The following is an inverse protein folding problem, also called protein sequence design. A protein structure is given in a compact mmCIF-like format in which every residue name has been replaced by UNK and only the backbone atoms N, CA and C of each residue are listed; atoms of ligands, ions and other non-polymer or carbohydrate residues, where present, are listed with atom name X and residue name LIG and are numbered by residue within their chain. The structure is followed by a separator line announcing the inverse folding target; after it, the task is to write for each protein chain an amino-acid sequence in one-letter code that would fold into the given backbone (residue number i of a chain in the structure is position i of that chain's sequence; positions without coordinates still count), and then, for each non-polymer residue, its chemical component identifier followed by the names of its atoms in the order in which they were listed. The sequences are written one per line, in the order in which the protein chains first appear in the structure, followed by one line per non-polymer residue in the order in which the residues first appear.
data_IF_330946878965
#
_entry.id   IF_330946878965
#
_cell.length_a   1.000
_cell.length_b   1.000
_cell.length_c   1.000
_cell.angle_alpha   90.00
_cell.angle_beta   90.00
_cell.angle_gamma   90.00
#
_symmetry.space_group_name_H-M   'P 1'
#
loop_
_entity.id
_entity.type
_entity.pdbx_description
1 polymer ?
#
# COMPACT_ATOMS: atom_id res chain seq x y z
N UNK A 1 23.80 -1.99 -7.53
CA UNK A 1 22.50 -2.46 -8.26
C UNK A 1 21.97 -1.19 -9.16
N UNK A 2 21.50 -0.38 -9.21
CA UNK A 2 21.23 0.25 -9.74
C UNK A 2 21.58 0.94 -10.91
N UNK A 3 23.26 1.36 -11.24
CA UNK A 3 24.19 2.04 -11.87
C UNK A 3 23.78 1.93 -13.45
N UNK A 4 23.52 0.43 -13.83
CA UNK A 4 23.22 0.04 -15.42
C UNK A 4 22.14 1.03 -15.47
N UNK A 5 20.87 0.71 -14.93
CA UNK A 5 19.46 1.03 -15.07
C UNK A 5 19.87 2.65 -15.17
N UNK A 6 20.32 3.01 -13.97
CA UNK A 6 20.23 5.07 -14.11
C UNK A 6 21.39 5.12 -15.54
N UNK A 7 22.38 4.62 -16.02
CA UNK A 7 23.17 5.22 -17.31
C UNK A 7 22.17 5.24 -18.39
N UNK A 8 21.32 4.04 -18.29
CA UNK A 8 20.91 3.77 -19.45
C UNK A 8 19.35 4.46 -19.68
N UNK A 9 18.57 4.97 -18.33
CA UNK A 9 17.79 5.84 -18.46
C UNK A 9 18.23 7.52 -18.94
N UNK A 10 19.16 7.91 -18.57
CA UNK A 10 20.15 9.27 -18.75
C UNK A 10 20.05 9.25 -20.09
N UNK A 11 20.49 8.15 -20.63
CA UNK A 11 20.45 8.15 -22.00
C UNK A 11 18.88 8.35 -23.31
N UNK A 12 18.45 8.12 -22.78
CA UNK A 12 16.92 8.26 -23.17
C UNK A 12 15.81 8.94 -22.57
N UNK A 13 16.65 10.33 -21.94
CA UNK A 13 16.01 11.58 -21.09
C UNK A 13 16.94 12.77 -21.94
N UNK A 14 16.63 13.15 -23.08
CA UNK A 14 17.36 14.47 -23.14
C UNK A 14 17.44 16.02 -23.09
N UNK A 15 16.64 15.94 -21.47
CA UNK A 15 16.31 17.32 -20.73
C UNK A 15 17.60 16.92 -19.63
N UNK A 16 17.94 18.00 -19.38
CA UNK A 16 18.80 17.85 -18.09
C UNK A 16 18.02 17.82 -16.66
N UNK A 17 16.83 18.65 -16.73
CA UNK A 17 16.12 19.08 -15.63
C UNK A 17 15.35 17.35 -15.37
N UNK A 18 14.89 17.00 -16.31
CA UNK A 18 14.62 15.85 -16.28
C UNK A 18 15.20 14.60 -15.38
N UNK A 19 16.74 14.70 -15.96
CA UNK A 19 17.71 13.71 -15.34
C UNK A 19 17.82 14.32 -14.04
N UNK A 20 18.20 15.42 -13.19
CA UNK A 20 18.02 15.97 -12.26
C UNK A 20 16.70 15.41 -11.51
N UNK A 21 15.94 15.51 -11.44
CA UNK A 21 14.76 14.75 -10.82
C UNK A 21 14.43 13.40 -10.82
N UNK A 22 15.14 12.97 -12.21
CA UNK A 22 14.88 11.58 -11.95
C UNK A 22 16.52 10.97 -10.73
N UNK A 23 17.69 11.85 -11.03
CA UNK A 23 18.78 11.67 -9.69
C UNK A 23 17.67 11.82 -8.34
N UNK A 24 17.49 12.62 -8.22
CA UNK A 24 16.53 12.94 -7.10
C UNK A 24 15.61 12.44 -6.44
N UNK A 25 14.72 11.59 -7.33
CA UNK A 25 14.06 10.71 -7.21
C UNK A 25 14.68 9.13 -6.78
N UNK A 26 15.88 8.82 -7.77
CA UNK A 26 16.61 7.45 -7.66
C UNK A 26 17.12 7.90 -5.99
N UNK A 27 17.53 8.58 -5.47
CA UNK A 27 18.32 8.80 -4.04
C UNK A 27 16.97 8.46 -3.48
N UNK A 28 15.71 9.08 -3.20
CA UNK A 28 14.97 8.85 -2.43
C UNK A 28 14.09 7.77 -2.51
N UNK A 29 14.16 7.10 -3.76
CA UNK A 29 14.13 5.59 -3.61
C UNK A 29 14.94 4.57 -2.99
N UNK A 30 16.27 5.08 -3.19
CA UNK A 30 17.51 4.26 -2.18
C UNK A 30 17.33 3.85 -1.00
N UNK A 31 16.69 5.52 0.15
CA UNK A 31 16.83 5.63 1.14
C UNK A 31 15.06 4.61 1.51
N UNK A 32 14.22 4.58 0.83
CA UNK A 32 13.07 4.07 1.23
C UNK A 32 13.46 2.60 0.96
N UNK A 33 14.10 1.86 0.15
CA UNK A 33 14.33 0.49 0.48
C UNK A 33 15.09 0.44 1.54
N UNK A 34 15.98 1.25 1.59
CA UNK A 34 17.05 0.71 2.83
C UNK A 34 16.01 0.77 4.44
N UNK A 35 15.16 1.51 4.31
CA UNK A 35 14.07 2.07 5.53
C UNK A 35 13.25 0.88 5.16
N UNK A 36 12.60 0.14 4.17
CA UNK A 36 11.62 -0.90 4.17
C UNK A 36 12.31 -2.07 4.59
N UNK A 37 14.16 -2.13 4.19
CA UNK A 37 14.76 -3.19 4.69
C UNK A 37 14.83 -3.47 6.17
N UNK A 38 14.96 -2.04 6.30
CA UNK A 38 15.14 -2.24 8.69
C UNK A 38 13.82 -2.28 8.81
N UNK A 39 12.35 -1.88 8.61
CA UNK A 39 11.17 -1.95 8.99
C UNK A 39 11.02 -3.50 8.69
N UNK A 40 11.64 -4.70 7.78
CA UNK A 40 11.31 -5.81 8.02
C UNK A 40 11.96 -6.65 8.88
N UNK A 41 13.83 -5.99 9.11
CA UNK A 41 14.64 -6.49 10.26
C UNK A 41 14.04 -6.62 11.46
N UNK A 42 12.80 -5.24 11.77
CA UNK A 42 12.48 -5.27 13.00
C UNK A 42 11.62 -6.30 13.34
N UNK A 43 10.78 -6.92 12.59
CA UNK A 43 10.05 -7.65 12.82
C UNK A 43 10.42 -9.12 12.78
N UNK A 44 9.84 -10.14 13.77
CA UNK A 44 10.88 -11.22 13.95
C UNK A 44 10.06 -12.20 13.62
N UNK A 45 11.08 -13.12 12.42
CA UNK A 45 10.56 -14.19 11.94
C UNK A 45 10.17 -13.71 10.34
N UNK A 46 10.81 -12.31 10.48
CA UNK A 46 9.69 -11.83 8.58
C UNK A 46 11.12 -12.57 7.36
N UNK A 47 11.79 -12.91 7.76
CA UNK A 47 12.92 -13.81 6.97
C UNK A 47 12.42 -15.16 6.40
N UNK A 48 11.31 -15.58 6.91
CA UNK A 48 10.64 -16.60 6.31
C UNK A 48 9.89 -16.71 5.59
N UNK A 49 9.18 -15.10 5.47
CA UNK A 49 8.39 -14.70 4.53
C UNK A 49 8.45 -14.96 3.10
N UNK A 50 7.92 -15.27 2.41
CA UNK A 50 7.89 -15.20 0.70
C UNK A 50 7.00 -13.76 0.30
N UNK A 51 7.65 -13.09 -0.65
CA UNK A 51 6.81 -12.11 -1.28
C UNK A 51 5.47 -12.40 -2.45
N UNK A 52 4.93 -11.66 -2.69
CA UNK A 52 3.70 -11.28 -3.15
C UNK A 52 2.71 -12.45 -3.39
N UNK A 53 2.58 -13.18 -2.48
CA UNK A 53 1.65 -14.17 -2.25
C UNK A 53 0.17 -13.97 -2.20
N UNK A 54 -0.32 -14.82 -3.95
CA UNK A 54 -1.87 -14.51 -3.62
C UNK A 54 -2.82 -15.45 -2.46
N UNK A 55 -3.25 -14.47 -2.19
CA UNK A 55 -4.67 -14.73 -0.87
C UNK A 55 -5.80 -14.55 -1.44
N UNK A 56 -6.88 -15.77 -1.36
CA UNK A 56 -8.26 -15.26 -1.51
C UNK A 56 -9.21 -15.53 -0.27
N UNK A 57 -10.27 -15.72 -0.71
CA UNK A 57 -11.43 -16.12 0.63
C UNK A 57 -12.87 -16.07 0.10
N UNK A 58 -13.66 -17.12 -0.24
CA UNK A 58 -14.83 -17.15 -0.20
C UNK A 58 -16.09 -16.85 1.10
N UNK A 59 -16.46 -15.49 1.29
CA UNK A 59 -16.68 -15.22 2.46
C UNK A 59 -18.89 -15.98 1.83
N UNK A 60 -19.11 -16.08 3.50
CA UNK A 60 -20.62 -16.73 3.13
C UNK A 60 -21.60 -15.66 2.24
N UNK A 61 -22.58 -15.78 1.56
CA UNK A 61 -23.75 -14.88 0.89
C UNK A 61 -22.25 -14.03 -0.15
N UNK A 62 -21.26 -14.71 -0.50
CA UNK A 62 -20.39 -13.67 -1.61
C UNK A 62 -20.48 -14.71 -2.46
N UNK A 63 -20.72 -14.57 -3.86
CA UNK A 63 -20.77 -16.00 -4.93
C UNK A 63 -19.10 -15.54 -5.62
N UNK A 64 -18.70 -14.73 -5.36
CA UNK A 64 -17.52 -14.03 -6.18
C UNK A 64 -16.48 -14.21 -4.85
N UNK A 65 -15.03 -14.92 -4.96
CA UNK A 65 -13.83 -14.63 -4.30
C UNK A 65 -13.11 -13.07 -3.99
N UNK A 66 -13.33 -13.01 -2.52
CA UNK A 66 -12.33 -11.91 -2.39
C UNK A 66 -10.78 -12.08 -2.55
N UNK A 67 -10.18 -11.66 -3.27
CA UNK A 67 -8.77 -11.83 -4.08
C UNK A 67 -8.00 -10.81 -3.39
N UNK A 68 -6.87 -10.71 -3.47
CA UNK A 68 -5.63 -9.95 -3.16
C UNK A 68 -4.27 -10.79 -3.07
N UNK A 69 -3.13 -9.76 -3.30
CA UNK A 69 -1.72 -10.03 -3.04
C UNK A 69 -1.18 -9.38 -1.83
N UNK A 70 -0.33 -10.26 -0.76
CA UNK A 70 0.01 -9.82 0.17
C UNK A 70 1.65 -9.61 -0.08
N UNK A 71 2.42 -8.33 0.62
CA UNK A 71 3.27 -8.10 -0.10
C UNK A 71 4.05 -9.62 0.73
N UNK A 72 4.21 -9.41 1.74
CA UNK A 72 5.04 -10.31 2.54
C UNK A 72 3.89 -11.16 2.89
N UNK A 73 4.18 -12.94 3.13
CA UNK A 73 3.72 -13.44 3.73
C UNK A 73 4.48 -14.81 4.59
N UNK A 74 4.35 -15.33 5.43
CA UNK A 74 4.82 -16.48 6.37
C UNK A 74 3.86 -17.00 7.17
N UNK A 75 4.14 -16.95 8.62
CA UNK A 75 3.66 -17.28 9.82
C UNK A 75 2.52 -15.52 10.28
N UNK A 76 2.92 -14.42 9.02
CA UNK A 76 2.45 -13.71 9.47
C UNK A 76 2.00 -12.72 8.37
N UNK A 77 1.47 -12.06 8.04
CA UNK A 77 1.23 -10.79 6.57
C UNK A 77 1.97 -9.62 7.32
N UNK A 78 2.64 -9.48 6.22
CA UNK A 78 3.42 -7.77 6.18
C UNK A 78 3.34 -7.53 5.17
N UNK A 79 2.14 -6.14 5.29
CA UNK A 79 1.84 -4.86 4.39
C UNK A 79 2.60 -3.89 4.02
N UNK A 80 3.74 -3.70 3.09
CA UNK A 80 4.13 -2.21 3.23
C UNK A 80 3.13 -0.99 2.31
N UNK A 81 3.47 0.01 2.89
CA UNK A 81 2.66 1.64 2.45
C UNK A 81 4.35 2.26 2.50
N UNK A 82 4.14 2.61 0.80
CA UNK A 82 5.00 3.67 0.60
C UNK A 82 4.87 4.59 0.85
N UNK A 83 5.16 5.90 1.27
CA UNK A 83 4.83 7.22 1.21
C UNK A 83 5.99 8.36 0.85
N UNK A 84 5.84 8.10 -1.07
CA UNK A 84 6.41 9.09 -1.58
C UNK A 84 6.53 10.62 -1.11
N UNK A 85 7.55 11.53 -1.62
CA UNK A 85 7.52 12.80 -1.64
C UNK A 85 6.27 13.20 -2.35
N UNK A 86 5.69 14.50 -2.14
CA UNK A 86 5.13 14.93 -2.90
C UNK A 86 5.96 16.40 -3.92
N UNK A 87 5.77 16.27 -4.87
CA UNK A 87 6.51 17.05 -6.12
C UNK A 87 5.91 18.51 -5.51
N UNK A 88 6.64 19.52 -5.54
CA UNK A 88 5.70 20.81 -5.46
C UNK A 88 6.04 21.39 -6.97
N UNK A 89 5.37 22.84 -6.91
CA UNK A 89 5.51 23.22 -8.25
C UNK A 89 6.38 23.99 -8.99
N UNK A 90 6.47 24.09 -10.32
CA UNK A 90 8.08 24.63 -10.98
C UNK A 90 7.97 25.97 -10.05
N UNK A 91 9.57 26.24 -10.01
CA UNK A 91 9.37 27.71 -9.29
C UNK A 91 10.08 28.57 -10.85
N UNK A 92 10.46 29.62 -10.85
CA UNK A 92 10.08 30.62 -11.66
C UNK A 92 11.71 30.29 -12.42
N UNK A 93 12.83 29.71 -11.27
CA UNK A 93 13.88 29.01 -12.26
C UNK A 93 14.08 27.29 -13.11
N UNK A 94 12.81 27.29 -12.85
CA UNK A 94 12.38 25.88 -13.45
C UNK A 94 12.57 24.44 -13.11
N UNK A 95 13.13 24.63 -11.90
CA UNK A 95 13.30 24.54 -10.78
C UNK A 95 12.15 23.35 -10.16
N UNK A 96 12.12 22.34 -9.18
CA UNK A 96 10.71 22.44 -8.40
C UNK A 96 11.67 21.26 -6.91
N UNK A 97 10.44 22.12 -6.06
CA UNK A 97 11.01 21.56 -4.82
C UNK A 97 9.80 20.34 -4.32
N UNK A 98 10.66 19.36 -3.60
CA UNK A 98 10.28 18.48 -2.93
C UNK A 98 9.82 18.29 -1.72
N UNK A 99 8.45 17.72 -0.78
CA UNK A 99 8.27 18.05 0.14
C UNK A 99 7.97 16.08 0.56
N UNK A 100 9.00 16.08 1.75
CA UNK A 100 8.87 14.70 2.28
C UNK A 100 6.92 14.36 2.82
N UNK A 101 6.61 13.34 2.68
CA UNK A 101 5.41 12.56 2.88
C UNK A 101 5.37 12.03 4.34
N UNK A 102 4.70 12.58 5.20
CA UNK A 102 4.67 12.62 6.34
C UNK A 102 4.56 10.75 6.91
N UNK A 103 5.07 10.11 7.84
CA UNK A 103 4.98 9.02 8.29
C UNK A 103 3.67 8.92 8.63
N UNK A 104 1.82 8.25 8.74
CA UNK A 104 0.89 8.26 9.79
C UNK A 104 0.78 7.96 11.48
N UNK A 105 0.13 8.52 11.88
CA UNK A 105 0.73 8.33 13.79
C UNK A 105 -0.08 7.42 13.97
N UNK A 106 -1.38 7.07 13.29
CA UNK A 106 -2.06 5.14 13.25
C UNK A 106 -2.15 4.75 11.98
N UNK A 107 -2.89 3.76 11.51
CA UNK A 107 -3.25 3.47 10.51
C UNK A 107 -4.44 4.12 9.50
N UNK A 108 -4.13 4.11 8.18
CA UNK A 108 -4.91 5.05 7.61
C UNK A 108 -6.28 4.42 7.22
N UNK A 109 -7.11 4.81 7.24
CA UNK A 109 -8.66 3.90 7.48
C UNK A 109 -8.86 3.05 5.99
N UNK A 110 -8.95 3.89 4.89
CA UNK A 110 -8.60 2.83 3.51
C UNK A 110 -7.43 1.59 3.50
N UNK A 111 -6.54 1.89 4.10
CA UNK A 111 -5.71 0.05 4.48
C UNK A 111 -6.53 -0.85 5.58
N UNK A 112 -7.32 -0.23 6.12
CA UNK A 112 -7.77 -1.40 7.04
C UNK A 112 -8.57 -2.24 6.45
N UNK A 113 -9.45 -1.92 5.81
CA UNK A 113 -9.80 -3.15 4.88
C UNK A 113 -8.86 -4.09 3.95
N UNK A 114 -7.96 -3.55 3.40
CA UNK A 114 -7.06 -4.85 2.89
C UNK A 114 -6.40 -5.53 3.94
N UNK A 115 -6.17 -4.87 5.19
CA UNK A 115 -5.34 -5.98 5.96
C UNK A 115 -6.27 -6.53 6.95
N UNK A 116 -7.64 -6.28 7.01
CA UNK A 116 -8.55 -7.32 7.18
C UNK A 116 -8.98 -8.44 6.76
N UNK A 117 -9.58 -7.87 5.58
CA UNK A 117 -8.94 -9.06 4.47
C UNK A 117 -7.67 -10.12 4.19
N UNK A 118 -7.27 -9.51 4.92
CA UNK A 118 -5.48 -10.70 4.60
C UNK A 118 -6.00 -11.14 6.52
N UNK A 119 -6.65 -10.97 7.07
CA UNK A 119 -6.74 -11.66 8.02
C UNK A 119 -7.85 -12.51 8.19
N UNK A 120 -9.01 -12.06 7.79
CA UNK A 120 -9.96 -12.77 7.45
C UNK A 120 -9.82 -14.33 6.76
N UNK A 121 -8.85 -14.05 5.61
CA UNK A 121 -8.52 -14.95 4.86
C UNK A 121 -7.15 -15.76 5.23
N UNK A 122 -6.27 -15.54 6.25
CA UNK A 122 -5.06 -16.44 6.29
C UNK A 122 -5.17 -16.96 8.19
N UNK A 123 -5.99 -16.00 9.01
CA UNK A 123 -5.68 -16.05 10.37
C UNK A 123 -4.78 -15.36 11.24
N UNK A 124 -3.67 -15.42 10.13
CA UNK A 124 -2.45 -14.92 10.88
C UNK A 124 -2.31 -13.41 11.29
N UNK A 125 -1.65 -13.07 12.32
CA UNK A 125 -1.22 -11.57 12.48
C UNK A 125 -0.45 -10.65 11.33
N UNK A 126 -1.49 -9.90 11.40
CA UNK A 126 -0.65 -8.36 10.29
C UNK A 126 0.03 -7.50 10.86
N UNK A 127 1.22 -7.16 10.06
CA UNK A 127 1.95 -5.87 10.36
C UNK A 127 1.81 -5.26 8.90
N UNK A 128 1.67 -3.59 9.33
CA UNK A 128 1.65 -2.75 8.50
C UNK A 128 2.84 -1.65 8.18
N UNK A 129 3.69 -1.74 7.37
CA UNK A 129 5.30 -0.88 7.50
C UNK A 129 4.71 0.31 6.66
N UNK A 130 4.94 1.44 7.57
CA UNK A 130 4.70 2.84 6.35
C UNK A 130 5.97 3.31 6.13
N UNK A 131 6.69 3.44 5.55
CA UNK A 131 8.14 4.00 4.87
C UNK A 131 7.86 4.68 3.70
N UNK A 132 8.98 5.82 4.23
CA UNK A 132 9.24 6.90 3.47
C UNK A 132 11.05 7.11 3.30
N UNK A 133 11.41 8.16 2.57
CA UNK A 133 12.67 8.62 2.42
C UNK A 133 13.42 8.46 4.02
N UNK A 134 12.77 9.33 4.98
CA UNK A 134 12.88 9.86 6.56
C UNK A 134 13.12 8.32 7.14
N UNK A 135 12.40 7.36 7.18
CA UNK A 135 12.41 6.24 8.06
C UNK A 135 11.13 5.19 7.70
N UNK A 136 10.51 4.85 8.60
CA UNK A 136 9.35 3.86 8.72
C UNK A 136 8.54 3.91 10.28
N UNK A 137 7.45 3.44 10.10
CA UNK A 137 6.74 2.56 11.02
C UNK A 137 6.21 1.43 10.90
N UNK A 138 6.72 0.69 12.20
CA UNK A 138 5.95 -0.78 12.10
C UNK A 138 4.77 -0.72 12.99
N UNK A 139 3.42 -1.26 12.59
CA UNK A 139 1.91 -1.46 13.48
C UNK A 139 1.80 -2.83 13.50
N UNK A 140 1.51 -3.78 14.73
CA UNK A 140 1.28 -4.54 14.90
C UNK A 140 0.04 -4.78 15.65
N UNK A 141 -0.82 -5.83 16.64
CA UNK A 141 -1.50 -5.74 17.46
C UNK A 141 -0.71 -5.72 18.56
N UNK A 142 0.62 -5.55 19.45
CA UNK A 142 1.11 -5.02 20.27
C UNK A 142 1.35 -3.49 20.38
N UNK A 143 1.37 -2.61 19.39
CA UNK A 143 1.46 -1.13 19.36
C UNK A 143 0.26 -0.52 18.30
N UNK A 144 -0.61 -1.18 18.17
CA UNK A 144 -2.07 -1.07 17.49
C UNK A 144 -3.24 -1.54 17.14
N UNK A 145 -3.80 -1.49 18.61
CA UNK A 145 -5.42 -1.64 18.86
C UNK A 145 -6.46 -2.24 17.66
N UNK A 146 -6.46 -1.40 16.48
CA UNK A 146 -6.83 -1.70 15.03
C UNK A 146 -6.26 -3.11 14.72
N UNK A 147 -5.31 -3.61 15.07
CA UNK A 147 -4.77 -5.20 14.36
C UNK A 147 -4.87 -5.91 14.91
N UNK A 148 -5.41 -5.72 16.67
CA UNK A 148 -5.84 -6.83 17.25
C UNK A 148 -6.87 -7.64 16.80
N UNK A 149 -7.06 -9.16 16.93
CA UNK A 149 -7.74 -10.07 16.21
C UNK A 149 -9.23 -9.67 16.79
N UNK A 150 -9.49 -8.85 17.75
CA UNK A 150 -10.73 -8.36 18.37
C UNK A 150 -11.62 -7.24 17.67
N UNK A 151 -10.66 -6.21 17.08
CA UNK A 151 -10.65 -5.21 15.97
C UNK A 151 -10.78 -5.43 15.28
N UNK A 152 -10.43 -6.49 14.42
CA UNK A 152 -10.55 -7.13 13.25
C UNK A 152 -11.76 -7.72 12.86
N UNK A 153 -12.13 -8.70 13.55
CA UNK A 153 -13.42 -9.28 13.62
C UNK A 153 -14.95 -8.65 14.20
N UNK A 154 -14.53 -7.58 14.93
CA UNK A 154 -16.00 -5.97 14.95
C UNK A 154 -16.08 -5.23 13.78
N UNK A 155 -15.05 -5.79 12.71
CA UNK A 155 -15.42 -5.08 11.27
C UNK A 155 -15.65 -5.49 10.17
N UNK A 156 -15.83 -7.07 10.21
CA UNK A 156 -16.13 -7.93 9.63
C UNK A 156 -17.38 -8.03 8.94
N UNK A 157 -18.56 -7.52 9.95
CA UNK A 157 -19.60 -7.39 9.01
C UNK A 157 -19.84 -6.06 8.30
N UNK A 158 -19.24 -5.02 8.57
CA UNK A 158 -19.20 -3.99 7.61
C UNK A 158 -18.03 -4.68 6.70
N UNK A 159 -17.16 -5.12 6.10
CA UNK A 159 -16.70 -5.80 5.05
C UNK A 159 -17.08 -6.27 4.05
N UNK A 160 -18.01 -7.46 4.75
CA UNK A 160 -19.01 -8.49 4.27
C UNK A 160 -20.02 -7.70 3.39
N UNK A 161 -20.80 -7.03 3.94
CA UNK A 161 -21.87 -5.62 3.56
C UNK A 161 -21.20 -4.94 2.25
N UNK A 162 -19.90 -4.22 2.26
CA UNK A 162 -18.88 -3.58 1.59
C UNK A 162 -18.98 -4.73 0.18
N UNK A 163 -18.66 -5.85 0.51
CA UNK A 163 -18.59 -7.06 -0.28
C UNK A 163 -19.64 -7.39 -1.31
N UNK A 164 -20.83 -7.41 -0.43
CA UNK A 164 -21.95 -7.89 -1.05
C UNK A 164 -22.53 -6.47 -1.91
N UNK A 165 -22.41 -5.31 -1.51
CA UNK A 165 -22.36 -3.87 -2.51
C UNK A 165 -22.17 -4.05 -3.20
N UNK A 166 -20.35 -4.33 -3.50
CA UNK A 166 -19.68 -4.55 -4.95
C UNK A 166 -20.39 -5.47 -5.50
N UNK A 167 -20.71 -6.90 -4.95
CA UNK A 167 -21.18 -8.35 -5.66
C UNK A 167 -22.77 -7.67 -6.50
N UNK A 168 -23.45 -7.11 -6.05
CA UNK A 168 -24.60 -6.18 -6.68
C UNK A 168 -24.39 -5.50 -7.55
N UNK A 169 -23.62 -4.56 -7.76
CA UNK A 169 -23.61 -3.58 -8.70
C UNK A 169 -22.65 -4.59 -10.11
N UNK A 170 -21.99 -5.19 -9.80
CA UNK A 170 -21.52 -6.73 -10.69
C UNK A 170 -22.60 -7.25 -11.41
N UNK A 171 -23.91 -7.68 -10.74
CA UNK A 171 -24.78 -7.93 -11.73
C UNK A 171 -25.30 -7.10 -12.59
N UNK A 172 -25.18 -5.64 -12.30
CA UNK A 172 -25.93 -4.46 -12.99
C UNK A 172 -25.17 -4.25 -14.15
N UNK A 173 -23.87 -4.10 -13.91
CA UNK A 173 -22.94 -4.51 -15.58
C UNK A 173 -21.19 -5.00 -15.01
N UNK A 174 -21.00 -5.44 -16.29
CA UNK A 174 -19.16 -6.02 -16.34
C UNK A 174 -18.20 -4.07 -16.61
N UNK A 175 -19.09 -3.66 -16.89
CA UNK A 175 -18.38 -2.21 -17.98
C UNK A 175 -17.81 -1.22 -16.92
N UNK A 176 -17.07 -0.67 -16.38
CA UNK A 176 -16.38 -0.42 -15.49
C UNK A 176 -17.32 1.53 -15.93
N UNK A 177 -17.36 1.69 -17.07
CA UNK A 177 -17.71 2.78 -17.39
C UNK A 177 -19.03 3.53 -16.56
N UNK A 178 -19.55 2.17 -17.14
CA UNK A 178 -21.44 2.04 -16.80
C UNK A 178 -21.32 1.97 -14.91
N UNK A 179 -20.38 1.66 -14.18
CA UNK A 179 -20.15 1.34 -12.78
C UNK A 179 -19.79 2.50 -12.32
N UNK A 180 -19.10 3.35 -12.92
CA UNK A 180 -18.51 4.26 -12.89
C UNK A 180 -19.36 5.98 -12.14
N UNK A 181 -20.95 5.64 -12.81
CA UNK A 181 -22.12 6.38 -12.25
C UNK A 181 -22.88 5.96 -11.23
N UNK A 182 -22.58 4.67 -10.31
CA UNK A 182 -23.04 4.24 -9.27
C UNK A 182 -21.67 4.06 -8.01
N UNK A 183 -20.90 3.84 -8.75
CA UNK A 183 -20.00 3.84 -7.76
C UNK A 183 -19.39 5.37 -7.81
N UNK A 184 -19.82 6.30 -7.14
CA UNK A 184 -19.10 7.57 -6.83
C UNK A 184 -18.25 7.23 -5.90
N UNK A 185 -16.91 6.99 -5.99
CA UNK A 185 -16.13 6.75 -5.16
C UNK A 185 -15.47 8.16 -4.48
N UNK A 186 -15.22 8.29 -3.15
CA UNK A 186 -15.34 9.23 -2.76
C UNK A 186 -13.85 9.98 -2.49
N UNK A 187 -13.17 10.35 -4.13
CA UNK A 187 -12.49 10.78 -4.37
C UNK A 187 -11.99 11.65 -4.00
N UNK A 188 -12.53 12.56 -3.18
CA UNK A 188 -12.14 13.84 -2.13
C UNK A 188 -11.43 13.49 -1.26
N UNK A 189 -11.46 12.35 -0.72
CA UNK A 189 -10.82 11.90 0.26
C UNK A 189 -9.07 11.05 0.22
N UNK A 190 -8.89 10.71 -1.25
CA UNK A 190 -8.08 10.09 -1.33
C UNK A 190 -6.69 10.88 -2.40
N UNK A 191 -7.05 12.22 -2.55
CA UNK A 191 -6.16 13.12 -3.15
C UNK A 191 -5.51 14.34 -2.16
#
# INVERSE_FOLDING_TARGET
MFTPIREKLNSLIPDTKEIDAFNHFSTIVERMITNGHAAHMSIPGYDKCKPEIETYKVFEGINIPVHGYADLKGEMIIEDKCKFPRRGRVKKDGTRSWSTTKLPETIEPYHLMQVDFYHYATELPIYICYINEEGYKVFSAENCELLTPKSIESRKKDFIQRCKVRQNLMKISNDANVLKDYIQPDFDNYF
#
